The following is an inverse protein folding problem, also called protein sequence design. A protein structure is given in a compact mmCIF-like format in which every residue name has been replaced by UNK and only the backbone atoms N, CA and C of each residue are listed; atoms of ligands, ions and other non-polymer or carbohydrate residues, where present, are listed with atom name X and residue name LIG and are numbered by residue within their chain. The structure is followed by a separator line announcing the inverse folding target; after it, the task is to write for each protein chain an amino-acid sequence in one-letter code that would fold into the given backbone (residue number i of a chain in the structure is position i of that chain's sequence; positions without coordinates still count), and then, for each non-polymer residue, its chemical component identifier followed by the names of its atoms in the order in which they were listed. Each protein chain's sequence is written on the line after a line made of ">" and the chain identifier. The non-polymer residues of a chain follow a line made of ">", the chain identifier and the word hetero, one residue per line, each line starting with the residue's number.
data_IF_676781391532
#
_entry.id   IF_676781391532
#
_cell.length_a   1.000
_cell.length_b   1.000
_cell.length_c   1.000
_cell.angle_alpha   90.00
_cell.angle_beta   90.00
_cell.angle_gamma   90.00
#
_symmetry.space_group_name_H-M   'P 1'
#
loop_
_entity.id
_entity.type
_entity.pdbx_description
1 polymer ?
#
# COMPACT_ATOMS: atom_id res chain seq x y z
N UNK A 1 35.74 32.69 -20.20
CA UNK A 1 35.05 31.21 -20.23
C UNK A 1 35.67 31.10 -19.18
N UNK A 2 34.49 30.64 -18.22
CA UNK A 2 34.41 29.95 -16.41
C UNK A 2 34.74 28.51 -16.59
N UNK A 3 36.16 28.05 -16.38
CA UNK A 3 36.44 26.36 -16.25
C UNK A 3 35.19 25.90 -15.28
N UNK A 4 34.65 24.92 -15.88
CA UNK A 4 33.17 24.13 -16.09
C UNK A 4 33.99 22.78 -14.75
N UNK A 5 35.03 22.66 -15.01
CA UNK A 5 36.06 21.60 -13.92
C UNK A 5 36.41 22.46 -12.75
N UNK A 6 35.90 23.64 -12.24
CA UNK A 6 35.85 24.26 -11.01
C UNK A 6 34.39 24.43 -10.29
N UNK A 7 33.45 24.10 -11.45
CA UNK A 7 32.12 24.22 -10.50
C UNK A 7 31.60 22.72 -10.02
N UNK A 8 32.48 21.30 -11.14
CA UNK A 8 32.52 20.40 -11.01
C UNK A 8 33.31 19.65 -9.22
N UNK A 9 34.21 20.70 -8.99
CA UNK A 9 35.10 20.66 -7.47
C UNK A 9 34.58 21.14 -6.53
N UNK A 10 33.72 22.54 -6.52
CA UNK A 10 32.90 23.07 -5.87
C UNK A 10 31.52 22.21 -5.20
N UNK A 11 30.64 21.39 -6.58
CA UNK A 11 29.62 20.87 -6.35
C UNK A 11 30.18 19.33 -5.31
N UNK A 12 31.36 18.77 -5.80
CA UNK A 12 32.04 17.51 -4.52
C UNK A 12 32.59 18.32 -3.14
N UNK A 13 33.17 19.58 -3.23
CA UNK A 13 33.49 19.86 -2.18
C UNK A 13 32.06 19.88 -1.09
N UNK A 14 31.04 20.68 -1.43
CA UNK A 14 29.98 20.54 -1.12
C UNK A 14 28.96 19.16 -0.58
N UNK A 15 29.04 18.34 -1.36
CA UNK A 15 28.63 16.96 -1.04
C UNK A 15 29.56 16.37 0.03
N UNK A 16 30.56 16.57 0.39
CA UNK A 16 31.64 16.01 1.55
C UNK A 16 31.24 16.85 2.47
N UNK A 17 31.00 18.09 2.77
CA UNK A 17 31.01 18.71 3.73
C UNK A 17 29.34 19.11 4.40
N UNK A 18 28.42 18.22 3.42
CA UNK A 18 27.05 18.34 3.86
C UNK A 18 26.97 16.56 3.96
N UNK A 19 27.97 15.76 4.59
CA UNK A 19 27.66 14.82 5.53
C UNK A 19 26.53 15.70 6.59
N UNK A 20 25.57 15.65 6.90
CA UNK A 20 24.40 15.39 7.61
C UNK A 20 25.17 15.01 8.82
N UNK A 21 25.34 15.92 10.05
CA UNK A 21 25.97 15.99 11.67
C UNK A 21 24.68 14.70 11.89
N UNK A 22 24.81 13.24 11.76
CA UNK A 22 24.04 12.48 12.44
C UNK A 22 24.92 12.80 14.11
N UNK A 23 23.62 12.75 14.72
CA UNK A 23 24.27 13.05 16.27
C UNK A 23 24.83 11.88 16.70
N UNK A 24 25.78 11.84 17.24
CA UNK A 24 26.62 10.63 17.91
C UNK A 24 25.30 9.56 18.24
N UNK A 25 25.34 8.12 17.93
CA UNK A 25 24.38 7.18 19.07
C UNK A 25 24.61 7.68 20.43
N UNK A 26 23.15 7.50 20.96
CA UNK A 26 23.21 8.21 22.49
C UNK A 26 23.04 7.27 23.08
N UNK A 27 23.41 5.93 22.74
CA UNK A 27 23.49 4.78 23.43
C UNK A 27 24.87 3.73 23.14
N UNK A 28 24.90 3.04 24.50
CA UNK A 28 26.69 2.58 24.09
C UNK A 28 26.03 0.90 23.46
N UNK A 29 27.11 0.36 22.47
CA UNK A 29 26.85 -0.62 21.98
C UNK A 29 26.59 -1.71 23.24
N UNK A 30 25.50 -3.11 23.02
CA UNK A 30 25.57 -3.57 23.92
C UNK A 30 26.79 -4.83 24.00
N UNK A 31 27.21 -5.00 25.18
CA UNK A 31 28.02 -5.78 24.95
C UNK A 31 27.61 -7.40 25.46
N UNK A 32 26.44 -7.45 25.92
CA UNK A 32 25.82 -8.88 25.68
C UNK A 32 25.24 -9.45 24.96
N UNK A 33 25.61 -10.43 24.34
CA UNK A 33 25.08 -11.23 23.04
C UNK A 33 23.46 -11.98 23.41
N UNK A 34 23.07 -11.55 22.14
CA UNK A 34 21.34 -11.33 22.24
C UNK A 34 20.83 -13.07 22.37
N UNK A 35 20.30 -13.56 23.37
CA UNK A 35 19.96 -15.25 23.39
C UNK A 35 19.11 -15.14 22.74
N UNK A 36 19.44 -15.70 21.21
CA UNK A 36 18.08 -16.42 20.55
C UNK A 36 17.78 -17.93 20.92
N UNK A 37 16.63 -18.09 20.65
CA UNK A 37 15.42 -19.06 21.43
C UNK A 37 16.09 -20.11 20.84
N UNK A 38 16.55 -21.44 20.78
CA UNK A 38 16.90 -22.45 20.38
C UNK A 38 15.50 -23.42 20.51
N UNK A 39 15.74 -24.12 18.91
CA UNK A 39 14.37 -24.82 18.47
C UNK A 39 14.16 -25.84 19.61
N UNK A 40 13.11 -25.97 19.71
CA UNK A 40 12.28 -26.63 20.93
C UNK A 40 12.64 -28.36 20.66
N UNK A 41 12.73 -29.23 22.26
CA UNK A 41 11.95 -30.77 22.56
C UNK A 41 12.51 -30.80 23.64
N UNK A 42 11.75 -31.60 24.31
CA UNK A 42 10.87 -31.56 25.62
C UNK A 42 11.27 -32.24 26.74
N UNK A 43 11.16 -31.41 28.22
CA UNK A 43 10.59 -32.24 29.51
C UNK A 43 10.98 -31.87 30.68
N UNK A 44 9.76 -31.60 31.35
CA UNK A 44 9.81 -31.38 33.04
C UNK A 44 10.63 -30.61 33.70
N UNK A 45 9.45 -29.76 34.12
CA UNK A 45 9.63 -29.78 35.72
C UNK A 45 10.20 -28.03 36.43
N UNK A 46 8.53 -27.09 37.05
CA UNK A 46 8.59 -26.80 38.24
C UNK A 46 9.53 -25.44 38.29
N UNK A 47 8.26 -24.41 38.36
CA UNK A 47 7.51 -23.34 39.64
C UNK A 47 8.41 -21.95 39.79
N UNK A 48 7.63 -21.29 39.99
CA UNK A 48 6.92 -19.91 40.46
C UNK A 48 6.77 -18.65 39.20
N UNK A 49 6.35 -17.69 40.09
CA UNK A 49 5.78 -17.14 38.95
C UNK A 49 6.13 -15.56 39.05
N UNK A 50 5.80 -14.45 38.32
CA UNK A 50 6.40 -12.90 38.02
C UNK A 50 4.88 -12.09 37.92
N UNK A 51 4.34 -11.70 38.83
CA UNK A 51 4.08 -10.05 39.20
C UNK A 51 3.19 -9.70 37.94
N UNK A 52 1.49 -9.62 38.17
CA UNK A 52 0.64 -9.01 37.56
C UNK A 52 1.35 -7.55 37.09
N UNK A 53 2.02 -7.01 36.74
CA UNK A 53 1.78 -4.85 36.37
C UNK A 53 0.24 -4.78 35.56
N UNK A 54 -0.28 -3.62 35.78
CA UNK A 54 -1.42 -3.27 35.61
C UNK A 54 -1.25 -2.67 34.05
N UNK A 55 -2.15 -3.15 33.41
CA UNK A 55 -2.17 -2.82 32.01
C UNK A 55 -2.12 -1.55 31.63
N UNK A 56 -1.77 -0.53 31.07
CA UNK A 56 -2.03 0.74 30.36
C UNK A 56 -3.12 0.52 29.16
N UNK A 57 -4.33 1.27 28.97
CA UNK A 57 -5.66 1.25 28.27
C UNK A 57 -4.80 0.59 27.05
N UNK A 58 -5.47 -0.22 25.82
CA UNK A 58 -4.88 -0.07 24.09
C UNK A 58 -5.98 0.54 23.78
N UNK A 59 -5.38 1.05 22.74
CA UNK A 59 -6.10 2.29 21.88
C UNK A 59 -7.27 1.44 21.31
N UNK A 60 -8.29 1.82 21.55
CA UNK A 60 -9.46 1.89 21.08
C UNK A 60 -9.65 0.65 19.50
N UNK A 61 -9.98 -0.47 19.84
CA UNK A 61 -10.56 -1.52 18.15
C UNK A 61 -10.80 -0.45 16.79
N UNK A 62 -10.33 -0.22 16.22
CA UNK A 62 -10.93 0.40 14.77
C UNK A 62 -11.67 -1.04 14.54
N UNK A 63 -12.93 -0.92 14.54
CA UNK A 63 -13.85 -1.83 13.77
C UNK A 63 -13.63 -2.00 12.81
N UNK A 64 -13.64 -3.54 12.17
CA UNK A 64 -13.17 -3.85 10.85
C UNK A 64 -14.37 -3.32 10.17
N UNK A 65 -14.65 -2.66 8.77
CA UNK A 65 -15.68 -2.80 8.18
C UNK A 65 -16.06 -3.99 7.72
N UNK A 66 -17.57 -4.01 7.83
CA UNK A 66 -18.44 -5.40 7.68
C UNK A 66 -17.97 -6.23 6.32
N UNK A 67 -17.89 -7.58 6.66
CA UNK A 67 -18.44 -8.20 5.83
C UNK A 67 -17.36 -9.15 4.88
N UNK A 68 -15.85 -9.41 5.28
CA UNK A 68 -15.11 -10.64 4.75
C UNK A 68 -15.96 -11.44 3.48
N UNK A 69 -16.28 -10.64 2.51
CA UNK A 69 -16.87 -11.81 1.61
C UNK A 69 -15.28 -12.11 0.78
N UNK A 70 -15.39 -13.45 0.56
CA UNK A 70 -13.69 -14.01 0.18
C UNK A 70 -13.72 -13.16 -1.50
N UNK A 71 -12.44 -12.85 -1.45
CA UNK A 71 -11.87 -11.97 -2.48
C UNK A 71 -11.15 -12.77 -3.62
N UNK A 72 -11.72 -12.93 -4.78
CA UNK A 72 -11.19 -13.57 -5.57
C UNK A 72 -10.13 -12.89 -6.57
N UNK A 73 -8.77 -13.30 -6.72
CA UNK A 73 -7.87 -12.51 -7.05
C UNK A 73 -8.03 -12.21 -9.05
N UNK A 74 -8.06 -11.09 -9.08
CA UNK A 74 -8.66 -10.87 -10.80
C UNK A 74 -7.40 -9.98 -11.44
N UNK A 75 -7.25 -10.29 -12.91
CA UNK A 75 -6.31 -9.39 -13.18
C UNK A 75 -7.22 -8.91 -14.56
N UNK A 76 -6.97 -7.44 -14.73
CA UNK A 76 -7.49 -6.58 -15.56
C UNK A 76 -6.53 -5.65 -15.95
N UNK A 77 -6.94 -5.48 -18.08
CA UNK A 77 -6.32 -4.24 -18.42
C UNK A 77 -6.99 -3.17 -18.12
N UNK A 78 -6.50 -2.27 -18.19
CA UNK A 78 -7.32 -0.53 -17.66
C UNK A 78 -6.11 0.39 -19.28
N UNK A 79 -6.40 1.11 -19.68
CA UNK A 79 -5.64 2.25 -20.26
C UNK A 79 -5.30 3.30 -19.21
N UNK A 80 -4.03 4.08 -19.58
CA UNK A 80 -3.26 4.41 -18.75
C UNK A 80 -4.18 6.31 -17.83
N UNK A 81 -5.23 6.25 -18.87
CA UNK A 81 -6.53 6.93 -18.54
C UNK A 81 -7.51 6.67 -17.23
N UNK A 82 -7.56 5.36 -17.04
CA UNK A 82 -8.46 4.61 -15.84
C UNK A 82 -7.45 4.46 -15.16
N UNK A 83 -5.93 4.33 -15.28
CA UNK A 83 -5.17 4.02 -13.95
C UNK A 83 -4.76 5.04 -13.24
N UNK A 84 -4.74 5.78 -14.39
CA UNK A 84 -4.33 7.56 -13.76
C UNK A 84 -5.41 8.26 -12.86
N UNK A 85 -6.38 7.71 -13.31
CA UNK A 85 -7.70 7.87 -12.24
C UNK A 85 -7.99 7.14 -11.31
N UNK A 86 -7.89 6.32 -11.08
CA UNK A 86 -7.74 5.04 -9.89
C UNK A 86 -6.20 6.34 -8.90
N UNK A 87 -5.36 6.05 -9.39
CA UNK A 87 -3.94 6.74 -8.51
C UNK A 87 -4.55 8.25 -7.73
N UNK A 88 -5.44 9.33 -8.94
CA UNK A 88 -6.10 10.59 -8.79
C UNK A 88 -6.91 10.36 -6.79
N UNK A 89 -7.64 9.35 -7.33
CA UNK A 89 -8.75 9.22 -6.30
C UNK A 89 -8.01 9.05 -4.91
N UNK A 90 -6.78 7.80 -5.29
CA UNK A 90 -5.97 7.36 -3.98
C UNK A 90 -5.54 8.55 -3.31
N UNK A 91 -5.29 9.17 -3.99
CA UNK A 91 -4.41 10.42 -3.37
C UNK A 91 -5.17 11.48 -3.06
N UNK A 92 -6.40 11.96 -3.66
CA UNK A 92 -6.92 12.41 -2.55
C UNK A 92 -7.73 11.44 -1.50
N UNK A 93 -8.04 10.66 -1.50
CA UNK A 93 -8.79 9.76 -0.26
C UNK A 93 -7.54 9.89 1.14
N UNK A 94 -6.34 9.71 1.11
CA UNK A 94 -5.34 10.52 1.77
C UNK A 94 -5.05 11.59 2.43
N UNK A 95 -5.77 12.31 1.99
CA UNK A 95 -6.01 14.49 1.82
C UNK A 95 -7.23 14.29 2.72
N UNK A 96 -8.10 13.34 2.49
CA UNK A 96 -9.28 13.57 3.53
C UNK A 96 -9.28 13.24 4.73
N UNK A 97 -9.81 14.05 6.09
CA UNK A 97 -10.29 14.07 7.20
C UNK A 97 -11.70 13.40 7.32
N UNK A 98 -11.89 11.97 7.95
CA UNK A 98 -10.79 10.90 7.77
C UNK A 98 -10.68 10.14 6.83
N UNK A 99 -9.06 9.85 7.01
CA UNK A 99 -8.29 9.25 5.94
C UNK A 99 -9.28 7.66 5.57
N UNK A 100 -9.21 7.74 4.40
CA UNK A 100 -10.05 6.44 3.83
C UNK A 100 -8.61 5.78 2.89
N UNK A 101 -8.94 4.09 3.21
CA UNK A 101 -8.03 2.95 2.77
C UNK A 101 -8.70 2.94 1.20
N UNK A 102 -8.42 3.75 0.19
CA UNK A 102 -9.25 3.95 -1.15
C UNK A 102 -7.80 2.74 -2.08
N UNK A 103 -7.60 1.69 -1.61
CA UNK A 103 -7.22 0.40 -2.84
C UNK A 103 -7.42 0.44 -4.14
N UNK A 104 -6.67 0.61 -5.05
CA UNK A 104 -7.40 0.06 -6.17
C UNK A 104 -8.95 -0.62 -6.39
N UNK A 105 -8.45 -2.07 -5.84
CA UNK A 105 -9.33 -3.24 -5.74
C UNK A 105 -10.36 -2.86 -5.56
N UNK A 106 -10.41 -1.80 -3.68
CA UNK A 106 -11.57 -1.06 -2.81
C UNK A 106 -12.75 -0.13 -4.64
N UNK A 107 -11.64 1.00 -5.31
CA UNK A 107 -12.35 1.45 -5.38
C UNK A 107 -12.95 1.37 -7.11
N UNK A 108 -12.59 -0.10 -7.79
CA UNK A 108 -13.19 -1.01 -8.49
C UNK A 108 -14.17 -2.10 -8.09
N UNK A 109 -14.02 -2.06 -7.15
CA UNK A 109 -15.66 -2.76 -6.44
C UNK A 109 -16.42 -1.69 -6.52
N UNK A 110 -16.46 -0.52 -5.69
CA UNK A 110 -17.44 0.98 -5.53
C UNK A 110 -17.68 1.08 -6.57
N UNK A 111 -17.08 1.18 -8.09
CA UNK A 111 -17.27 1.59 -9.23
C UNK A 111 -18.57 0.73 -9.74
N UNK A 112 -18.20 -0.79 -9.56
CA UNK A 112 -18.89 -1.91 -10.02
C UNK A 112 -20.51 -1.92 -9.35
N UNK A 113 -20.16 -1.65 -7.86
CA UNK A 113 -21.15 -1.83 -7.33
C UNK A 113 -22.42 -0.61 -7.91
N UNK A 114 -21.79 0.50 -8.51
CA UNK A 114 -22.52 1.68 -8.39
C UNK A 114 -22.93 1.22 -10.02
N UNK A 115 -22.41 1.01 -10.70
CA UNK A 115 -22.58 0.23 -12.25
C UNK A 115 -23.95 -0.38 -12.03
N UNK A 116 -23.68 -1.47 -11.30
CA UNK A 116 -25.14 -2.44 -11.37
C UNK A 116 -26.31 -2.00 -10.57
N UNK A 117 -26.08 -0.74 -9.77
CA UNK A 117 -27.27 0.67 -9.54
C UNK A 117 -27.75 0.66 -10.35
N UNK A 118 -26.92 1.27 -11.58
CA UNK A 118 -27.44 1.85 -12.51
C UNK A 118 -28.14 1.63 -14.16
N UNK A 119 -27.10 0.70 -14.13
CA UNK A 119 -27.61 -0.47 -15.30
C UNK A 119 -28.13 -1.78 -14.92
N UNK A 120 -28.84 -2.32 -15.68
CA UNK A 120 -29.15 -3.59 -16.06
C UNK A 120 -28.27 -4.42 -16.90
N UNK A 121 -28.24 -6.02 -16.80
CA UNK A 121 -27.05 -6.62 -17.43
C UNK A 121 -26.92 -6.43 -18.91
N UNK A 122 -28.54 -6.22 -19.24
CA UNK A 122 -28.85 -6.30 -21.04
C UNK A 122 -28.37 -4.69 -21.54
N UNK A 123 -28.33 -3.41 -20.51
CA UNK A 123 -28.05 -2.13 -20.67
C UNK A 123 -26.35 -1.98 -21.08
N UNK A 124 -25.75 -2.68 -20.33
CA UNK A 124 -24.41 -2.73 -20.25
C UNK A 124 -23.92 -3.09 -21.72
N UNK A 125 -24.20 -4.45 -22.30
CA UNK A 125 -23.86 -5.03 -23.24
C UNK A 125 -24.46 -4.18 -24.57
N UNK A 126 -25.36 -3.44 -24.33
CA UNK A 126 -26.11 -2.75 -25.64
C UNK A 126 -25.25 -1.31 -25.50
N UNK A 127 -24.61 -0.89 -24.86
CA UNK A 127 -23.57 0.17 -24.54
C UNK A 127 -21.59 -0.53 -24.71
N UNK A 128 -21.49 -1.48 -24.20
CA UNK A 128 -20.43 -1.92 -24.65
C UNK A 128 -20.32 -2.35 -26.07
N UNK A 129 -21.87 -2.97 -26.70
CA UNK A 129 -22.16 -2.87 -28.07
C UNK A 129 -21.94 -1.15 -28.93
N UNK A 130 -22.67 -0.22 -28.75
CA UNK A 130 -22.49 0.88 -29.25
C UNK A 130 -20.83 1.72 -29.22
N UNK A 131 -19.96 1.44 -28.16
CA UNK A 131 -18.36 2.01 -28.29
C UNK A 131 -17.93 0.68 -28.58
N UNK A 132 -18.09 -0.42 -29.30
CA UNK A 132 -17.18 -1.48 -29.82
C UNK A 132 -17.23 -0.93 -31.05
N UNK A 133 -18.43 -0.80 -31.52
CA UNK A 133 -18.79 -0.01 -33.13
C UNK A 133 -17.49 1.69 -33.15
N UNK A 134 -17.38 1.67 -31.96
CA UNK A 134 -16.47 3.26 -32.95
C UNK A 134 -14.79 2.72 -32.55
N UNK A 135 -14.53 1.15 -31.73
CA UNK A 135 -13.38 0.98 -32.08
C UNK A 135 -13.34 -0.88 -32.64
N UNK A 136 -13.31 -0.30 -33.84
CA UNK A 136 -13.00 -1.63 -34.76
C UNK A 136 -11.98 -2.22 -34.78
N UNK A 137 -11.49 -2.74 -33.86
CA UNK A 137 -10.28 -3.57 -33.65
C UNK A 137 -10.85 -4.97 -33.77
N UNK A 138 -9.88 -5.79 -35.12
CA UNK A 138 -10.15 -7.38 -35.19
C UNK A 138 -10.53 -8.49 -34.05
N UNK A 139 -11.57 -8.26 -33.89
CA UNK A 139 -12.02 -9.12 -32.67
C UNK A 139 -11.84 -10.06 -32.55
N UNK A 140 -11.64 -11.00 -31.04
CA UNK A 140 -11.74 -12.27 -30.83
C UNK A 140 -12.81 -12.55 -31.67
N UNK A 141 -12.82 -14.01 -32.44
CA UNK A 141 -13.49 -14.52 -33.01
C UNK A 141 -14.26 -15.65 -31.81
N UNK A 142 -15.72 -15.25 -31.76
CA UNK A 142 -16.49 -16.09 -30.96
C UNK A 142 -16.29 -17.62 -31.77
N UNK A 143 -15.68 -18.70 -31.06
CA UNK A 143 -16.29 -20.30 -31.31
C UNK A 143 -17.16 -20.61 -30.32
#
# INVERSE_FOLDING_TARGET
>A
MADGLDSLTAMRSKSTTSRRSIPPPRHQPRRTPVDMPAAPSPAAAASEPPEKKPAAPAPAAATPPASGADLTKVSIYLDDTADASLEAVRAAARATKPRVDATRSAIVRLALTRLAEQLTPAEIVAELQRSAATHSGPGRKRA
#
